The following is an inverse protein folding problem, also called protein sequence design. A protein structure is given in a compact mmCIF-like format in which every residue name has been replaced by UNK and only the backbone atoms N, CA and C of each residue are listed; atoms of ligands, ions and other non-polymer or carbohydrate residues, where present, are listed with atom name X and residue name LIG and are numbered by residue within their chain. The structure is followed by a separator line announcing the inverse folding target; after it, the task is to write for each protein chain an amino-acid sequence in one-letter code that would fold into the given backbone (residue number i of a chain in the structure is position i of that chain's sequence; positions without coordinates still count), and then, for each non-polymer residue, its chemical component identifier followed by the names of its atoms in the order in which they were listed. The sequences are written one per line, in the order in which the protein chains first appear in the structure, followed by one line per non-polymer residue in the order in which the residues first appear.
data_IF_374125176844
#
_entry.id   IF_374125176844
#
_cell.length_a   1.000
_cell.length_b   1.000
_cell.length_c   1.000
_cell.angle_alpha   90.00
_cell.angle_beta   90.00
_cell.angle_gamma   90.00
#
_symmetry.space_group_name_H-M   'P 1'
#
loop_
_entity.id
_entity.type
_entity.pdbx_description
1 polymer ?
#
# COMPACT_ATOMS: atom_id res chain seq x y z
N UNK A 1 -6.11 -22.40 31.02
CA UNK A 1 -6.12 -23.92 30.40
C UNK A 1 -6.80 -24.35 31.35
N UNK A 2 -8.31 -24.73 31.64
CA UNK A 2 -8.84 -25.45 32.27
C UNK A 2 -10.17 -26.16 31.53
N UNK A 3 -10.56 -25.55 30.37
CA UNK A 3 -11.38 -25.91 28.89
C UNK A 3 -11.19 -27.27 28.30
N UNK A 4 -10.47 -27.52 28.21
CA UNK A 4 -9.39 -29.31 27.50
C UNK A 4 -10.04 -30.89 28.64
N UNK A 5 -10.71 -30.56 29.72
CA UNK A 5 -11.01 -31.94 30.50
C UNK A 5 -12.42 -32.21 30.83
N UNK A 6 -12.89 -31.69 29.71
CA UNK A 6 -14.15 -32.08 29.18
C UNK A 6 -14.21 -33.37 28.48
N UNK A 7 -14.31 -34.49 29.10
CA UNK A 7 -14.26 -35.55 28.07
C UNK A 7 -16.07 -35.53 27.35
N UNK A 8 -15.92 -35.91 26.16
CA UNK A 8 -17.49 -36.10 25.76
C UNK A 8 -18.35 -36.70 26.24
N UNK A 9 -19.37 -36.15 26.49
CA UNK A 9 -20.10 -37.05 28.07
C UNK A 9 -20.88 -38.05 27.17
N UNK A 10 -21.27 -38.20 26.01
CA UNK A 10 -21.70 -39.27 25.42
C UNK A 10 -20.71 -39.54 24.32
N UNK A 11 -20.65 -40.99 23.93
CA UNK A 11 -19.69 -41.30 22.67
C UNK A 11 -21.04 -41.11 21.65
N UNK A 12 -20.72 -40.56 20.70
CA UNK A 12 -21.54 -40.70 18.97
C UNK A 12 -21.26 -42.10 18.57
N UNK A 13 -22.21 -42.74 18.63
CA UNK A 13 -22.66 -44.20 17.77
C UNK A 13 -23.00 -44.21 16.40
N UNK A 14 -22.69 -42.78 15.67
CA UNK A 14 -23.28 -43.03 14.45
C UNK A 14 -22.52 -41.70 13.63
N UNK A 15 -23.41 -41.61 12.32
CA UNK A 15 -22.55 -40.58 11.11
C UNK A 15 -22.57 -39.31 11.04
N UNK A 16 -22.65 -38.50 12.70
CA UNK A 16 -22.38 -37.60 13.14
C UNK A 16 -20.97 -37.12 13.31
N UNK A 17 -20.34 -38.02 13.48
CA UNK A 17 -18.71 -37.29 13.70
C UNK A 17 -18.29 -37.89 12.19
N UNK A 18 -18.51 -38.45 11.32
CA UNK A 18 -18.31 -38.24 9.79
C UNK A 18 -18.51 -37.89 9.28
N UNK A 19 -20.34 -36.58 9.64
CA UNK A 19 -20.28 -35.46 8.88
C UNK A 19 -19.30 -34.19 9.39
N UNK A 20 -19.37 -34.25 10.90
CA UNK A 20 -18.69 -33.29 11.40
C UNK A 20 -17.23 -33.43 10.55
N UNK A 21 -16.44 -34.62 10.87
CA UNK A 21 -14.94 -34.39 10.05
C UNK A 21 -15.03 -33.66 8.50
N UNK A 22 -16.30 -34.67 7.90
CA UNK A 22 -16.28 -34.49 6.31
C UNK A 22 -16.35 -32.58 6.21
N UNK A 23 -17.38 -32.34 7.29
CA UNK A 23 -17.41 -30.67 7.19
C UNK A 23 -16.06 -29.50 7.25
N UNK A 24 -15.63 -30.38 8.47
CA UNK A 24 -14.18 -29.74 8.64
C UNK A 24 -13.29 -29.95 7.22
N UNK A 25 -12.60 -31.04 7.00
CA UNK A 25 -12.41 -31.40 5.63
C UNK A 25 -12.64 -30.65 4.68
N UNK A 26 -13.80 -30.45 4.47
CA UNK A 26 -14.84 -29.50 3.47
C UNK A 26 -14.33 -28.13 3.50
N UNK A 27 -14.19 -27.55 4.33
CA UNK A 27 -13.89 -26.35 4.59
C UNK A 27 -12.25 -26.13 4.66
N UNK A 28 -11.56 -26.96 5.17
CA UNK A 28 -9.84 -27.11 5.19
C UNK A 28 -9.49 -27.44 3.59
N UNK A 29 -10.56 -27.83 2.61
CA UNK A 29 -10.13 -27.78 1.33
C UNK A 29 -10.95 -26.88 0.74
N UNK A 30 -12.07 -25.86 1.12
CA UNK A 30 -12.43 -25.30 0.60
C UNK A 30 -11.33 -23.81 0.75
N UNK A 31 -10.68 -23.83 1.15
CA UNK A 31 -9.39 -22.61 1.33
C UNK A 31 -8.79 -22.45 -0.06
N UNK A 32 -8.53 -23.20 -1.02
CA UNK A 32 -8.06 -22.98 -2.38
C UNK A 32 -9.23 -22.29 -2.79
N UNK A 33 -10.69 -22.30 -2.79
CA UNK A 33 -11.87 -21.38 -3.29
C UNK A 33 -11.56 -19.58 -2.70
N UNK A 34 -11.23 -19.78 -1.55
CA UNK A 34 -11.04 -18.68 -0.89
C UNK A 34 -9.90 -17.32 -1.74
N UNK A 35 -8.46 -18.37 -2.49
CA UNK A 35 -7.39 -17.81 -3.04
C UNK A 35 -8.13 -17.10 -4.55
N UNK A 36 -7.21 -16.49 -4.78
CA UNK A 36 -7.52 -15.75 -6.45
C UNK A 36 -6.18 -16.58 -7.13
N UNK A 37 -6.80 -16.09 -8.47
CA UNK A 37 -5.32 -16.56 -9.66
C UNK A 37 -4.22 -15.85 -9.86
N UNK A 38 -3.32 -16.58 -9.25
CA UNK A 38 -2.00 -15.51 -9.25
C UNK A 38 -1.58 -14.55 -10.91
N UNK A 39 -1.27 -13.83 -10.41
CA UNK A 39 -0.44 -13.01 -11.92
C UNK A 39 0.42 -14.05 -12.59
N UNK A 40 0.06 -14.72 -13.93
CA UNK A 40 1.12 -15.18 -14.63
C UNK A 40 2.70 -14.31 -14.24
N UNK A 41 3.52 -15.01 -13.71
CA UNK A 41 5.27 -14.60 -14.16
C UNK A 41 5.54 -14.38 -15.72
N UNK A 42 6.20 -13.49 -15.58
CA UNK A 42 6.37 -13.10 -17.36
C UNK A 42 7.70 -14.16 -17.50
N UNK A 43 7.37 -15.31 -18.69
CA UNK A 43 8.74 -15.58 -19.57
C UNK A 43 9.87 -14.32 -19.66
N UNK A 44 11.15 -14.33 -19.35
CA UNK A 44 11.79 -13.40 -19.80
C UNK A 44 13.28 -13.68 -20.02
N UNK A 45 14.14 -13.38 -20.90
CA UNK A 45 15.22 -13.88 -21.53
C UNK A 45 16.32 -12.44 -21.06
N UNK A 46 17.49 -13.09 -20.65
CA UNK A 46 18.82 -12.18 -20.76
C UNK A 46 18.77 -11.31 -22.03
N UNK A 47 18.50 -9.72 -22.29
CA UNK A 47 18.74 -9.18 -22.86
C UNK A 47 17.71 -9.03 -23.96
N UNK A 48 16.45 -9.10 -23.53
CA UNK A 48 15.00 -9.08 -23.75
C UNK A 48 15.04 -7.67 -24.06
N UNK A 49 13.92 -6.60 -25.00
CA UNK A 49 13.77 -5.31 -25.07
C UNK A 49 12.37 -5.31 -24.81
N UNK A 50 11.97 -3.89 -24.52
CA UNK A 50 10.90 -3.13 -23.66
C UNK A 50 11.01 -2.01 -24.19
N UNK A 51 9.50 -1.30 -24.98
CA UNK A 51 9.72 -0.10 -24.19
C UNK A 51 9.55 0.93 -23.17
N UNK A 52 9.05 0.65 -22.79
CA UNK A 52 9.28 0.83 -20.79
C UNK A 52 9.16 0.09 -19.81
N UNK A 53 10.51 -0.12 -18.95
CA UNK A 53 10.82 -0.32 -18.21
C UNK A 53 10.40 -0.31 -16.36
N UNK A 54 8.87 -0.81 -15.82
CA UNK A 54 8.81 0.04 -14.83
C UNK A 54 9.09 -0.75 -13.32
N UNK A 55 9.67 -0.79 -12.25
CA UNK A 55 10.91 -0.77 -11.41
C UNK A 55 9.81 -0.75 -10.15
N UNK A 56 9.64 -1.25 -9.53
CA UNK A 56 8.14 -1.77 -8.25
C UNK A 56 6.77 -1.33 -8.78
N UNK A 57 6.43 -2.84 -8.60
CA UNK A 57 4.82 -3.33 -8.69
C UNK A 57 4.30 -2.38 -7.61
N UNK A 58 4.62 -1.70 -6.91
CA UNK A 58 3.79 -1.09 -6.22
C UNK A 58 2.69 0.18 -6.30
N UNK A 59 2.25 0.66 -5.64
CA UNK A 59 0.87 2.09 -5.60
C UNK A 59 1.09 2.20 -6.92
N UNK A 60 1.61 2.95 -7.29
CA UNK A 60 2.71 4.08 -8.48
C UNK A 60 2.36 3.02 -9.69
N UNK A 61 3.72 2.32 -9.08
CA UNK A 61 4.03 1.18 -10.58
C UNK A 61 3.27 0.52 -10.73
N UNK A 62 1.92 0.16 -10.28
CA UNK A 62 0.48 -0.37 -10.50
C UNK A 62 -0.10 0.53 -11.77
N UNK A 63 -0.22 1.32 -10.84
CA UNK A 63 -0.68 2.77 -11.79
C UNK A 63 0.12 2.96 -13.31
N UNK A 64 1.39 3.16 -13.37
CA UNK A 64 2.20 3.23 -14.70
C UNK A 64 1.81 2.03 -15.68
N UNK A 65 2.07 0.83 -15.01
CA UNK A 65 1.51 -0.27 -15.86
C UNK A 65 0.45 -0.78 -16.63
N UNK A 66 -0.55 -0.12 -16.10
CA UNK A 66 -1.68 0.08 -16.64
C UNK A 66 -2.36 0.79 -17.58
N UNK A 67 -1.66 1.67 -17.11
CA UNK A 67 -1.87 3.27 -18.34
C UNK A 67 -1.19 3.08 -19.19
N UNK A 68 0.13 2.21 -19.23
CA UNK A 68 1.19 2.33 -20.37
C UNK A 68 0.70 1.47 -21.04
N UNK A 69 0.19 0.57 -20.64
CA UNK A 69 -0.31 -1.07 -21.00
C UNK A 69 -1.34 -0.70 -22.18
N UNK A 70 -2.35 -0.12 -21.85
CA UNK A 70 -3.71 0.43 -22.50
C UNK A 70 -3.15 1.01 -24.21
N UNK A 71 -2.29 1.18 -23.96
CA UNK A 71 -1.46 1.93 -25.69
C UNK A 71 -0.95 0.40 -26.15
N UNK A 72 -1.63 -0.58 -27.16
CA UNK A 72 -1.48 -1.73 -27.30
C UNK A 72 -0.41 -2.00 -28.28
N UNK A 73 0.75 -0.80 -28.51
CA UNK A 73 1.93 -0.42 -29.49
C UNK A 73 3.30 -1.03 -28.87
N UNK A 74 2.87 0.06 -27.31
CA UNK A 74 3.81 -0.12 -26.38
C UNK A 74 4.29 -1.39 -25.48
N UNK A 75 5.36 -2.11 -25.52
CA UNK A 75 5.74 -3.56 -24.45
C UNK A 75 6.26 -2.87 -23.31
N UNK A 76 5.53 -3.12 -22.27
CA UNK A 76 5.53 -2.68 -20.91
C UNK A 76 6.33 -4.27 -19.96
N UNK A 77 7.27 -4.51 -19.61
CA UNK A 77 7.83 -4.72 -18.49
C UNK A 77 7.63 -3.87 -16.86
N UNK A 78 7.09 -4.87 -15.92
CA UNK A 78 6.78 -4.25 -14.53
C UNK A 78 7.80 -5.39 -13.84
N UNK A 79 8.57 -4.96 -13.12
CA UNK A 79 9.37 -5.62 -12.52
C UNK A 79 8.89 -5.63 -10.71
N UNK A 80 8.91 -6.80 -10.42
CA UNK A 80 8.43 -6.50 -8.54
C UNK A 80 9.46 -7.50 -7.40
N UNK A 81 10.15 -7.33 -6.70
CA UNK A 81 10.78 -8.09 -5.71
C UNK A 81 10.33 -8.79 -5.22
N UNK A 82 8.52 -8.94 -4.65
CA UNK A 82 7.60 -9.42 -3.78
C UNK A 82 6.91 -10.46 -5.30
N UNK A 83 6.19 -11.20 -4.29
CA UNK A 83 5.73 -12.31 -4.89
C UNK A 83 4.05 -11.55 -4.90
N UNK A 84 2.89 -12.49 -5.15
CA UNK A 84 1.50 -12.23 -5.29
C UNK A 84 0.79 -11.93 -4.05
N UNK A 85 0.12 -10.79 -4.05
CA UNK A 85 -1.16 -10.71 -2.55
C UNK A 85 -1.40 -11.84 -1.86
N UNK A 86 -1.49 -12.06 -1.03
CA UNK A 86 -1.66 -13.07 0.29
C UNK A 86 -3.19 -12.43 0.64
N UNK A 87 -3.91 -13.94 1.14
CA UNK A 87 -4.93 -13.54 1.39
C UNK A 87 -5.08 -12.50 2.52
N UNK A 88 -4.14 -12.61 3.62
CA UNK A 88 -4.05 -11.47 4.76
C UNK A 88 -4.30 -9.84 4.33
N UNK A 89 -4.07 -9.78 3.11
CA UNK A 89 -3.23 -8.50 2.38
C UNK A 89 -4.67 -8.16 2.08
N UNK A 90 -6.03 -8.94 1.86
CA UNK A 90 -7.08 -9.20 1.39
C UNK A 90 -8.21 -8.24 2.13
N UNK A 91 -7.88 -9.05 3.42
CA UNK A 91 -8.85 -9.25 4.78
C UNK A 91 -8.47 -7.98 5.81
N UNK A 92 -9.04 -6.69 5.79
CA UNK A 92 -8.35 -5.76 6.64
C UNK A 92 -7.98 -5.75 7.96
N UNK A 93 -8.98 -6.53 8.70
CA UNK A 93 -8.01 -6.64 10.08
C UNK A 93 -6.67 -7.37 10.03
N UNK A 94 -6.58 -8.77 9.15
CA UNK A 94 -5.40 -9.26 8.68
C UNK A 94 -4.68 -9.14 8.35
N UNK A 95 -4.25 -7.64 7.84
CA UNK A 95 -3.16 -7.21 7.26
C UNK A 95 -2.01 -6.64 8.17
N UNK A 96 -2.66 -6.66 9.34
CA UNK A 96 -1.15 -6.36 10.16
C UNK A 96 -0.51 -7.27 10.15
N UNK A 97 -0.68 -9.02 10.16
CA UNK A 97 -0.05 -10.28 10.07
C UNK A 97 1.37 -10.18 8.99
N UNK A 98 1.10 -8.94 7.80
CA UNK A 98 2.23 -8.74 7.12
C UNK A 98 3.36 -8.24 7.29
N UNK A 99 2.63 -7.39 8.48
CA UNK A 99 3.81 -6.17 9.22
C UNK A 99 4.96 -6.85 9.22
N UNK A 100 6.48 -6.98 9.32
CA UNK A 100 7.36 -7.79 9.76
C UNK A 100 7.41 -8.53 9.40
N UNK A 101 6.74 -9.33 8.25
CA UNK A 101 6.68 -10.62 7.46
C UNK A 101 8.02 -10.87 6.30
N UNK A 102 9.24 -10.77 6.62
CA UNK A 102 10.34 -10.97 5.27
C UNK A 102 9.77 -11.26 3.84
N UNK A 103 8.61 -11.96 3.82
CA UNK A 103 7.65 -12.17 2.88
C UNK A 103 7.36 -11.21 2.07
N UNK A 104 6.76 -10.32 2.82
CA UNK A 104 5.80 -9.30 2.49
C UNK A 104 6.09 -7.87 2.89
N UNK A 105 7.10 -8.09 3.71
CA UNK A 105 7.37 -7.04 4.19
C UNK A 105 8.93 -6.55 4.14
N UNK A 106 9.67 -5.63 3.65
CA UNK A 106 10.91 -5.43 3.42
C UNK A 106 11.75 -5.01 4.65
N UNK A 107 10.84 -5.09 5.86
CA UNK A 107 11.21 -4.94 7.22
C UNK A 107 12.41 -3.65 7.39
N UNK A 108 12.00 -2.88 7.18
CA UNK A 108 13.67 -1.26 7.26
C UNK A 108 13.32 -1.41 8.62
N UNK A 109 14.51 -0.86 9.25
CA UNK A 109 14.49 -0.21 10.48
C UNK A 109 15.12 1.04 10.25
N UNK A 110 14.80 2.60 11.25
CA UNK A 110 15.60 3.20 11.32
C UNK A 110 16.89 3.47 12.06
N UNK A 111 17.71 4.11 11.60
CA UNK A 111 18.93 4.01 12.46
C UNK A 111 19.09 4.97 13.25
N UNK A 112 19.50 4.56 14.70
CA UNK A 112 19.69 5.65 15.96
C UNK A 112 20.44 6.45 15.70
N UNK A 113 19.44 8.00 16.05
CA UNK A 113 20.47 8.98 15.57
C UNK A 113 20.57 9.90 17.14
N UNK A 114 20.35 9.32 18.05
CA UNK A 114 20.69 9.74 19.53
C UNK A 114 19.54 11.15 20.25
N UNK A 115 18.83 11.36 19.28
CA UNK A 115 17.79 12.71 19.42
C UNK A 115 16.56 12.16 19.08
N UNK A 116 15.62 11.11 18.12
CA UNK A 116 14.48 10.47 18.11
C UNK A 116 14.54 9.37 18.41
N UNK A 117 13.17 8.98 18.95
CA UNK A 117 12.40 7.71 19.21
C UNK A 117 13.36 6.81 20.16
N UNK A 118 13.86 7.63 21.31
CA UNK A 118 14.88 7.56 22.89
C UNK A 118 13.51 6.45 23.71
N UNK A 119 12.20 6.15 23.76
CA UNK A 119 11.69 5.47 24.18
C UNK A 119 11.35 4.36 23.56
N UNK A 120 11.85 3.51 22.49
CA UNK A 120 11.84 2.38 21.54
C UNK A 120 13.13 1.83 22.06
N UNK A 121 13.45 0.61 21.49
CA UNK A 121 14.32 -0.75 21.95
C UNK A 121 15.45 0.03 21.03
N UNK A 122 16.39 0.26 21.57
CA UNK A 122 17.56 0.76 20.82
C UNK A 122 17.51 2.08 19.62
N UNK A 123 16.40 2.64 19.88
CA UNK A 123 16.33 4.04 19.40
C UNK A 123 15.82 3.47 18.20
N UNK A 124 15.32 2.69 17.77
CA UNK A 124 14.97 2.51 16.41
C UNK A 124 13.46 2.29 16.32
N UNK A 125 12.99 2.64 14.98
CA UNK A 125 11.71 2.07 14.37
C UNK A 125 11.31 1.34 13.44
N UNK A 126 10.38 0.40 13.80
CA UNK A 126 10.22 -0.61 11.94
C UNK A 126 9.94 0.75 11.10
N UNK A 127 9.94 -0.05 10.02
CA UNK A 127 9.45 0.68 9.00
C UNK A 127 8.67 -0.04 8.12
N UNK A 128 7.56 -0.35 8.12
CA UNK A 128 7.09 -1.16 6.92
C UNK A 128 6.77 -0.70 5.46
N UNK A 129 7.60 -1.56 4.75
CA UNK A 129 7.11 -1.36 3.13
C UNK A 129 6.88 -2.57 2.37
N UNK A 130 5.90 -2.67 1.37
CA UNK A 130 5.31 -4.13 0.98
C UNK A 130 6.47 -4.31 0.04
N UNK A 131 6.55 -5.57 0.08
CA UNK A 131 7.46 -6.21 -1.00
C UNK A 131 6.73 -7.52 -1.27
N UNK A 132 5.64 -7.03 -2.43
CA UNK A 132 4.39 -7.47 -2.77
C UNK A 132 3.67 -6.98 -3.95
N UNK A 133 3.11 -7.50 -5.18
CA UNK A 133 2.48 -7.24 -5.91
C UNK A 133 1.38 -6.39 -5.07
N UNK A 134 1.54 -4.75 -5.38
CA UNK A 134 0.49 -3.58 -5.07
C UNK A 134 1.32 -2.77 -3.99
N UNK A 135 2.77 -3.57 -3.64
CA UNK A 135 3.40 -2.59 -2.92
C UNK A 135 2.44 -2.41 -0.97
N UNK A 136 3.06 -1.53 -0.67
CA UNK A 136 2.29 -0.78 0.88
C UNK A 136 0.74 -0.85 0.65
N UNK A 137 0.60 -0.58 -0.76
CA UNK A 137 -1.38 -0.53 -0.54
C UNK A 137 -2.09 -1.71 -0.22
N UNK A 138 -1.34 -2.66 0.20
CA UNK A 138 -1.81 -4.25 0.53
C UNK A 138 -1.44 -4.13 2.22
N UNK A 139 -0.87 -3.53 2.49
CA UNK A 139 -0.66 -3.47 4.05
C UNK A 139 -1.08 -2.23 4.60
N UNK A 140 -1.40 -1.45 3.94
CA UNK A 140 -1.73 -0.04 4.80
C UNK A 140 -2.87 0.00 5.35
N UNK A 141 -3.39 1.11 6.34
CA UNK A 141 -4.65 1.26 6.91
C UNK A 141 -5.81 1.45 6.32
N UNK A 142 -5.84 1.55 4.70
CA UNK A 142 -6.62 1.88 3.72
C UNK A 142 -7.26 3.25 3.76
N UNK A 143 -6.94 3.88 4.62
CA UNK A 143 -7.17 5.53 5.38
C UNK A 143 -7.28 5.48 3.72
N UNK A 144 -8.56 7.00 3.36
CA UNK A 144 -8.29 7.58 2.17
C UNK A 144 -8.37 8.98 2.60
N UNK A 145 -7.36 9.52 2.26
CA UNK A 145 -7.09 11.16 2.48
C UNK A 145 -6.80 11.62 1.21
N UNK A 146 -7.25 12.88 0.35
CA UNK A 146 -6.74 13.67 -0.43
C UNK A 146 -5.95 14.71 0.73
N UNK A 147 -4.67 15.38 -0.61
CA UNK A 147 -4.01 16.46 0.36
C UNK A 147 -4.95 17.29 0.21
N UNK A 148 -4.52 18.82 1.11
CA UNK A 148 -5.10 19.88 0.89
C UNK A 148 -4.67 20.72 -0.31
N UNK A 149 -5.47 21.96 -1.14
CA UNK A 149 -5.35 22.11 -2.29
C UNK A 149 -4.03 23.17 -1.74
N UNK A 150 -3.99 23.39 -0.48
CA UNK A 150 -2.62 24.60 -0.43
C UNK A 150 -1.46 23.45 -0.71
N UNK A 151 -1.35 22.48 -0.15
CA UNK A 151 -0.34 21.61 -0.57
C UNK A 151 0.22 21.45 -1.99
N UNK A 152 -0.61 21.37 -2.86
CA UNK A 152 -0.62 21.29 -4.63
C UNK A 152 -0.31 22.63 -5.16
N UNK A 153 -0.83 23.56 -4.51
CA UNK A 153 -0.73 24.97 -4.96
C UNK A 153 1.22 25.08 -4.52
N UNK A 154 1.57 24.64 -3.31
CA UNK A 154 2.91 24.99 -3.08
C UNK A 154 3.40 24.01 -3.90
N UNK A 155 3.41 22.94 -4.40
CA UNK A 155 4.01 21.65 -5.50
C UNK A 155 4.13 22.86 -7.06
N UNK A 156 2.92 23.61 -7.51
CA UNK A 156 2.98 24.50 -8.54
C UNK A 156 3.79 25.94 -7.90
N UNK A 157 4.30 26.11 -7.24
CA UNK A 157 4.47 27.58 -6.83
C UNK A 157 6.15 27.53 -6.72
N UNK A 158 6.39 26.41 -6.47
CA UNK A 158 7.59 26.00 -6.00
C UNK A 158 8.43 25.93 -8.06
N UNK A 159 7.65 25.97 -8.77
CA UNK A 159 8.03 25.29 -10.27
C UNK A 159 7.71 24.61 -10.90
N UNK A 160 6.89 24.02 -10.17
CA UNK A 160 6.47 22.60 -10.89
C UNK A 160 4.83 22.73 -11.85
N UNK A 161 5.06 23.49 -12.43
CA UNK A 161 3.35 24.07 -13.19
C UNK A 161 2.07 23.10 -14.10
N UNK A 162 3.21 21.78 -14.06
CA UNK A 162 1.95 20.48 -14.52
C UNK A 162 1.24 19.89 -13.56
N UNK A 163 1.81 20.48 -11.65
CA UNK A 163 1.15 19.98 -10.73
C UNK A 163 -0.08 20.99 -10.06
N UNK A 164 -0.85 21.83 -11.23
CA UNK A 164 -1.74 22.62 -10.42
C UNK A 164 -2.77 21.40 -9.67
N UNK A 165 -3.55 22.37 -8.63
CA UNK A 165 -4.83 22.30 -8.06
C UNK A 165 -5.68 21.51 -8.89
N UNK A 166 -5.93 21.85 -10.12
CA UNK A 166 -6.90 21.55 -10.93
C UNK A 166 -6.61 20.17 -11.57
N UNK A 167 -4.98 20.14 -12.11
CA UNK A 167 -4.74 19.07 -12.52
C UNK A 167 -4.52 17.73 -11.20
N UNK A 168 -4.69 18.14 -10.29
CA UNK A 168 -4.18 17.51 -8.92
C UNK A 168 -5.80 16.41 -8.65
N UNK A 169 -6.68 17.33 -8.87
CA UNK A 169 -7.97 16.98 -8.47
C UNK A 169 -8.76 16.11 -9.80
N UNK A 170 -7.99 16.26 -11.32
CA UNK A 170 -9.01 15.79 -12.23
C UNK A 170 -7.71 14.30 -12.58
N UNK A 171 -6.77 13.91 -11.91
CA UNK A 171 -5.79 13.00 -11.59
C UNK A 171 -6.81 12.13 -10.15
N UNK A 172 -7.09 12.60 -9.09
CA UNK A 172 -7.99 12.10 -8.52
C UNK A 172 -9.17 11.53 -8.96
N UNK A 173 -10.15 12.21 -9.48
CA UNK A 173 -11.25 11.81 -9.91
C UNK A 173 -11.04 10.89 -11.31
N UNK A 174 -9.64 10.73 -11.80
CA UNK A 174 -9.33 9.49 -12.56
C UNK A 174 -9.48 8.31 -12.51
N UNK A 175 -8.71 7.89 -11.24
CA UNK A 175 -8.15 7.37 -10.14
C UNK A 175 -9.21 6.39 -9.00
N UNK A 176 -10.58 7.05 -9.01
CA UNK A 176 -11.46 7.32 -8.22
C UNK A 176 -12.94 6.21 -8.70
N UNK A 177 -13.36 5.41 -8.35
CA UNK A 177 -14.90 5.46 -8.00
C UNK A 177 -15.34 5.07 -6.45
N UNK A 178 -15.84 6.02 -6.56
CA UNK A 178 -16.98 6.41 -5.46
C UNK A 178 -18.16 5.07 -5.15
N UNK A 179 -18.22 4.56 -3.84
CA UNK A 179 -19.33 4.37 -3.90
C UNK A 179 -20.13 3.89 -2.87
N UNK A 180 -19.78 5.36 -2.01
CA UNK A 180 -20.86 5.02 -0.92
C UNK A 180 -22.15 6.00 -1.27
N UNK A 181 -23.15 5.26 -1.09
CA UNK A 181 -24.20 5.71 -1.47
C UNK A 181 -25.17 6.45 -0.69
N UNK A 182 -24.58 6.42 0.85
CA UNK A 182 -25.32 7.55 1.62
C UNK A 182 -24.66 9.09 1.47
N UNK A 183 -23.27 9.17 1.14
CA UNK A 183 -22.77 10.31 0.85
C UNK A 183 -22.63 10.45 -1.13
N UNK A 184 -22.91 10.10 -1.34
CA UNK A 184 -23.62 9.82 -3.21
C UNK A 184 -24.76 11.09 -2.93
N UNK A 185 -25.71 10.80 -2.21
CA UNK A 185 -26.97 11.78 -1.79
C UNK A 185 -26.91 12.80 -1.83
N UNK A 186 -25.31 13.75 -1.49
CA UNK A 186 -24.72 14.93 -1.24
C UNK A 186 -24.27 15.25 -2.60
N UNK A 187 -24.60 16.28 -3.76
CA UNK A 187 -24.07 16.27 -4.28
C UNK A 187 -22.95 17.12 -4.95
N UNK A 188 -22.77 17.90 -3.90
CA UNK A 188 -21.23 18.21 -3.56
C UNK A 188 -19.93 17.34 -3.66
N UNK A 189 -20.37 16.47 -2.75
CA UNK A 189 -19.70 14.78 -2.44
C UNK A 189 -19.39 14.31 -3.65
N UNK A 190 -20.84 14.19 -4.32
CA UNK A 190 -21.02 13.31 -5.22
C UNK A 190 -20.19 14.06 -6.54
N UNK A 191 -20.25 15.21 -7.00
CA UNK A 191 -19.37 16.42 -7.83
C UNK A 191 -17.68 16.25 -7.53
N UNK A 192 -17.34 16.06 -6.45
CA UNK A 192 -15.93 16.38 -6.32
C UNK A 192 -15.38 14.78 -6.72
N UNK A 193 -15.39 13.49 -6.04
CA UNK A 193 -15.17 12.31 -6.54
C UNK A 193 -15.02 12.12 -7.89
N UNK A 194 -14.37 10.51 -8.71
CA UNK A 194 -14.57 9.71 -9.72
C UNK A 194 -15.39 9.09 -9.56
N UNK A 195 -16.03 8.58 -10.41
CA UNK A 195 -17.14 7.66 -10.62
C UNK A 195 -16.48 5.98 -11.29
N UNK A 196 -15.64 6.36 -12.13
CA UNK A 196 -15.44 5.58 -13.27
C UNK A 196 -13.86 4.74 -13.04
N UNK A 197 -13.53 5.17 -12.11
CA UNK A 197 -11.62 4.85 -11.92
C UNK A 197 -11.64 3.59 -11.62
N UNK A 198 -10.42 2.93 -11.71
CA UNK A 198 -10.24 1.68 -11.03
C UNK A 198 -9.89 1.40 -9.75
N UNK A 199 -10.24 2.48 -8.66
CA UNK A 199 -9.87 2.19 -7.64
C UNK A 199 -10.72 2.69 -6.81
N UNK A 200 -11.71 1.71 -6.26
CA UNK A 200 -12.73 1.91 -5.49
C UNK A 200 -12.76 2.37 -4.09
N UNK A 201 -13.27 3.47 -3.88
CA UNK A 201 -13.51 4.11 -2.69
C UNK A 201 -15.26 3.91 -1.89
N UNK A 202 -15.03 3.59 -0.68
CA UNK A 202 -16.12 3.47 -0.35
C UNK A 202 -15.72 3.94 1.59
N UNK A 203 -16.97 4.23 2.48
CA UNK A 203 -16.80 4.27 4.04
C UNK A 203 -17.04 2.79 4.68
N UNK A 204 -16.14 2.20 5.63
CA UNK A 204 -16.72 0.85 6.58
C UNK A 204 -17.82 1.30 6.80
N UNK A 205 -18.44 0.41 6.63
CA UNK A 205 -19.83 -0.07 7.17
C UNK A 205 -19.44 -0.27 8.98
N UNK A 206 -20.03 0.88 9.75
CA UNK A 206 -19.62 1.09 10.79
C UNK A 206 -20.60 1.31 11.81
N UNK A 207 -21.49 0.33 12.98
CA UNK A 207 -22.36 0.39 13.70
C UNK A 207 -22.14 0.98 14.78
N UNK A 208 -21.33 1.33 15.04
CA UNK A 208 -20.42 1.73 16.29
C UNK A 208 -20.68 2.63 16.96
N UNK A 209 -21.95 3.08 17.71
CA UNK A 209 -22.77 4.43 19.07
C UNK A 209 -21.47 4.78 19.11
N UNK A 210 -20.66 4.85 19.36
CA UNK A 210 -19.28 5.52 20.24
C UNK A 210 -18.81 6.98 19.03
N UNK A 211 -18.82 6.22 17.72
CA UNK A 211 -18.34 7.40 16.88
C UNK A 211 -18.92 8.65 16.72
N UNK A 212 -20.46 8.67 17.16
CA UNK A 212 -21.06 9.89 17.32
C UNK A 212 -20.85 10.43 18.43
N UNK A 213 -20.41 10.20 19.71
CA UNK A 213 -19.97 10.63 20.90
C UNK A 213 -18.28 11.24 20.75
N UNK A 214 -17.47 10.52 19.80
CA UNK A 214 -16.26 11.47 19.56
C UNK A 214 -16.71 12.16 18.73
N UNK A 215 -17.44 12.29 17.54
CA UNK A 215 -17.65 13.46 16.75
C UNK A 215 -17.97 14.85 18.20
N UNK A 216 -19.08 14.48 18.92
CA UNK A 216 -19.40 15.70 19.28
C UNK A 216 -18.58 16.06 20.29
N UNK A 217 -17.25 15.29 20.87
CA UNK A 217 -16.03 15.59 21.76
C UNK A 217 -15.65 16.18 21.02
N UNK A 218 -15.47 16.34 19.44
CA UNK A 218 -14.15 17.56 18.65
C UNK A 218 -15.52 18.35 18.69
N UNK A 219 -16.59 18.82 18.44
CA UNK A 219 -17.16 19.83 18.35
C UNK A 219 -17.27 20.49 19.65
N UNK A 220 -17.27 19.71 21.07
CA UNK A 220 -17.21 20.81 22.20
C UNK A 220 -15.87 21.25 21.88
N UNK A 221 -15.21 21.60 21.48
CA UNK A 221 -13.21 22.12 21.39
C UNK A 221 -13.39 22.35 20.12
N UNK A 222 -14.68 23.14 19.27
CA UNK A 222 -14.79 24.32 17.96
C UNK A 222 -13.89 23.06 16.98
N UNK A 223 -14.04 22.16 17.17
CA UNK A 223 -12.93 21.13 15.66
C UNK A 223 -14.55 20.86 15.10
N UNK A 224 -14.27 21.34 14.26
CA UNK A 224 -15.91 21.16 13.44
C UNK A 224 -16.20 19.49 12.38
N UNK A 225 -17.03 18.81 12.45
CA UNK A 225 -17.62 18.18 12.41
C UNK A 225 -17.77 18.35 10.50
N UNK A 226 -17.53 17.65 10.13
CA UNK A 226 -18.05 17.85 8.28
C UNK A 226 -18.19 16.69 8.10
N UNK A 227 -18.87 16.18 6.90
CA UNK A 227 -19.64 15.25 6.01
C UNK A 227 -19.07 14.59 5.84
N UNK A 228 -17.71 15.25 5.01
CA UNK A 228 -16.47 14.61 3.88
C UNK A 228 -15.37 15.63 4.44
N UNK A 229 -14.57 14.87 4.87
CA UNK A 229 -12.91 15.63 4.55
C UNK A 229 -12.35 15.81 3.84
N UNK A 230 -12.38 14.96 2.72
CA UNK A 230 -11.74 15.74 1.19
C UNK A 230 -12.43 16.95 0.42
N UNK A 231 -14.08 16.93 0.78
CA UNK A 231 -14.50 17.71 -0.01
C UNK A 231 -14.42 18.99 1.15
N UNK A 232 -14.17 18.88 2.26
CA UNK A 232 -13.83 20.04 3.28
C UNK A 232 -12.24 20.75 3.30
N UNK A 233 -11.36 20.00 2.37
CA UNK A 233 -10.31 20.67 2.62
C UNK A 233 -9.79 21.46 3.12
N UNK A 234 -9.76 21.67 4.88
CA UNK A 234 -10.17 21.88 5.70
C UNK A 234 -9.63 21.32 7.44
N UNK A 235 -9.21 21.57 8.00
CA UNK A 235 -9.16 21.30 9.46
C UNK A 235 -10.34 20.99 10.20
N UNK A 236 -10.91 19.93 10.81
CA UNK A 236 -12.10 18.96 11.04
C UNK A 236 -12.06 17.76 11.17
N UNK A 237 -13.18 17.30 11.82
CA UNK A 237 -13.52 16.03 12.29
C UNK A 237 -14.50 15.54 11.03
N UNK A 238 -14.46 14.07 10.85
CA UNK A 238 -15.84 13.07 10.27
C UNK A 238 -15.26 11.82 10.17
N UNK A 239 -16.06 10.67 9.37
CA UNK A 239 -15.99 9.82 9.05
C UNK A 239 -14.96 9.54 7.68
N UNK A 240 -13.74 8.98 7.86
CA UNK A 240 -12.80 8.37 7.13
C UNK A 240 -13.39 7.36 6.01
N UNK A 241 -13.04 8.07 4.66
CA UNK A 241 -12.89 7.00 3.61
C UNK A 241 -11.61 6.52 3.62
N UNK A 242 -12.27 5.35 2.69
CA UNK A 242 -11.58 3.83 2.19
C UNK A 242 -11.06 3.09 1.41
N UNK A 243 -9.95 3.18 0.90
CA UNK A 243 -9.96 1.80 -0.24
C UNK A 243 -10.02 0.58 -0.09
N UNK A 244 -11.62 0.67 0.28
CA UNK A 244 -11.98 -1.16 0.41
C UNK A 244 -13.57 -0.90 -0.41
N UNK A 245 -13.84 -2.05 -0.65
CA UNK A 245 -15.17 -2.68 -1.64
C UNK A 245 -16.12 -4.27 -0.69
N UNK A 246 -16.60 -4.50 -0.67
CA UNK A 246 -17.46 -5.37 -0.15
C UNK A 246 -16.90 -6.20 1.05
N UNK A 247 -16.02 -5.48 2.24
CA UNK A 247 -15.12 -5.75 3.02
C UNK A 247 -13.93 -6.19 2.59
N UNK A 248 -13.56 -6.53 1.56
CA UNK A 248 -12.57 -6.71 0.76
C UNK A 248 -11.48 -5.08 1.02
N UNK A 249 -10.34 -4.85 0.81
CA UNK A 249 -9.37 -4.40 0.46
C UNK A 249 -9.13 -4.14 -1.06
N UNK A 250 -8.66 -2.95 -1.29
CA UNK A 250 -8.92 -2.43 -2.17
C UNK A 250 -7.06 -2.04 -3.04
N UNK A 251 -6.52 -3.24 -3.00
CA UNK A 251 -4.89 -3.14 -3.43
C UNK A 251 -4.80 -2.48 -4.78
N UNK A 252 -3.67 -1.90 -5.31
CA UNK A 252 -3.40 -1.63 -6.22
C UNK A 252 -2.75 -2.48 -6.88
N UNK A 253 -2.61 -3.68 -7.07
CA UNK A 253 -2.62 -5.22 -7.64
C UNK A 253 -3.94 -5.29 -7.54
N UNK A 254 -5.22 -5.37 -6.91
CA UNK A 254 -7.16 -5.65 -7.15
C UNK A 254 -7.03 -4.98 -8.00
N UNK A 255 -6.71 -3.05 -7.85
CA UNK A 255 -7.72 -2.33 -8.76
C UNK A 255 -6.80 -1.85 -10.05
N UNK A 256 -5.87 -1.99 -9.86
CA UNK A 256 -4.53 -1.63 -11.38
C UNK A 256 -4.22 -3.11 -12.01
N UNK A 257 -3.93 -3.83 -11.35
CA UNK A 257 -3.04 -5.26 -12.30
C UNK A 257 -3.94 -6.09 -12.90
N UNK A 258 -4.77 -6.60 -11.53
CA UNK A 258 -5.05 -7.95 -11.83
C UNK A 258 -6.58 -7.54 -12.90
N UNK A 259 -7.60 -6.67 -13.14
CA UNK A 259 -8.00 -6.55 -14.41
C UNK A 259 -7.47 -6.29 -16.00
N UNK A 260 -6.08 -6.10 -15.84
CA UNK A 260 -5.32 -6.34 -17.38
C UNK A 260 -4.13 -6.91 -17.07
N UNK A 261 -3.89 -7.94 -16.71
CA UNK A 261 -2.73 -9.37 -16.72
C UNK A 261 -3.13 -9.74 -17.77
N UNK A 262 -4.31 -10.39 -18.45
CA UNK A 262 -4.51 -10.67 -19.96
C UNK A 262 -4.15 -9.81 -20.90
N UNK A 263 -3.45 -8.66 -20.78
CA UNK A 263 -2.90 -7.54 -21.90
C UNK A 263 -1.72 -8.74 -22.43
N UNK A 264 -1.64 -8.62 -23.57
CA UNK A 264 -0.20 -9.34 -24.05
C UNK A 264 1.26 -8.76 -24.11
N UNK A 265 1.04 -7.14 -24.51
CA UNK A 265 1.19 -6.04 -23.83
C UNK A 265 2.38 -5.90 -22.69
N UNK A 266 2.04 -6.18 -21.22
CA UNK A 266 2.32 -6.18 -20.17
C UNK A 266 3.11 -7.57 -19.84
N UNK A 267 4.50 -7.67 -19.32
CA UNK A 267 4.61 -8.43 -18.48
C UNK A 267 5.01 -8.34 -17.59
N UNK A 268 4.90 -8.96 -16.36
CA UNK A 268 4.52 -8.98 -14.93
C UNK A 268 6.18 -9.86 -14.14
N UNK A 269 7.01 -9.76 -14.09
CA UNK A 269 8.15 -10.13 -13.53
C UNK A 269 8.18 -10.43 -12.16
N UNK A 270 8.12 -11.42 -10.89
CA UNK A 270 8.05 -11.42 -9.85
C UNK A 270 9.10 -11.95 -9.46
N UNK A 271 9.55 -11.85 -7.62
CA UNK A 271 10.68 -12.33 -7.56
C UNK A 271 11.66 -11.74 -7.48
N UNK A 272 11.51 -10.31 -8.21
CA UNK A 272 12.92 -10.03 -9.17
C UNK A 272 13.58 -8.65 -8.80
N UNK A 273 14.64 -8.76 -8.01
CA UNK A 273 15.21 -7.37 -7.57
C UNK A 273 16.12 -6.52 -8.24
N UNK A 274 15.51 -5.55 -9.49
CA UNK A 274 16.66 -4.50 -9.93
C UNK A 274 17.33 -4.10 -9.25
N UNK A 275 18.86 -4.21 -9.65
CA UNK A 275 19.74 -3.67 -8.73
C UNK A 275 20.82 -3.41 -9.48
N UNK A 276 20.22 -2.28 -10.37
CA UNK A 276 21.14 -1.41 -11.08
C UNK A 276 20.53 -0.71 -12.04
N UNK A 277 20.57 0.22 -12.95
CA UNK A 277 20.14 1.23 -13.79
C UNK A 277 21.13 1.10 -15.10
N UNK A 278 21.20 0.81 -16.09
CA UNK A 278 21.86 0.70 -16.70
C UNK A 278 21.76 2.53 -17.76
N UNK A 279 23.46 3.17 -17.35
CA UNK A 279 23.34 3.90 -17.96
C UNK A 279 24.71 4.35 -18.78
N UNK A 280 24.08 5.51 -19.79
CA UNK A 280 25.18 5.79 -20.93
C UNK A 280 25.73 6.98 -20.21
N UNK A 281 27.34 6.10 -20.11
CA UNK A 281 27.79 7.71 -18.91
C UNK A 281 28.36 8.98 -19.97
N UNK A 282 28.05 9.19 -21.42
CA UNK A 282 28.27 10.39 -22.51
C UNK A 282 26.90 10.75 -22.65
N UNK A 283 26.13 10.18 -22.79
CA UNK A 283 24.87 10.25 -23.17
C UNK A 283 23.87 10.89 -22.16
N UNK A 284 23.66 10.20 -20.89
CA UNK A 284 22.92 10.42 -19.45
C UNK A 284 22.00 9.43 -19.38
N UNK A 285 22.16 8.75 -20.48
CA UNK A 285 20.93 8.37 -21.07
C UNK A 285 20.42 6.71 -20.28
N UNK A 286 19.51 6.39 -19.93
CA UNK A 286 18.66 5.28 -19.23
C UNK A 286 18.53 4.09 -20.29
N UNK A 287 19.07 2.95 -20.72
CA UNK A 287 18.86 2.13 -21.78
C UNK A 287 17.88 0.75 -21.24
N UNK A 288 17.87 0.73 -19.98
CA UNK A 288 17.84 -0.91 -19.71
C UNK A 288 18.16 -0.77 -17.35
N UNK A 289 18.05 -1.98 -17.69
CA UNK A 289 18.28 -2.05 -15.85
C UNK A 289 18.84 -3.94 -15.78
N UNK A 290 19.61 -4.02 -14.89
CA UNK A 290 20.01 -4.66 -14.08
C UNK A 290 19.26 -5.67 -13.26
N UNK A 291 19.00 -7.21 -13.24
CA UNK A 291 17.96 -7.52 -12.19
C UNK A 291 18.61 -9.04 -11.98
N UNK A 292 18.26 -9.08 -10.82
CA UNK A 292 18.32 -10.51 -10.36
C UNK A 292 17.03 -11.20 -9.04
N UNK A 293 17.13 -12.26 -9.94
CA UNK A 293 16.20 -13.24 -9.43
C UNK A 293 16.69 -14.13 -8.66
N UNK A 294 16.43 -15.48 -7.99
CA UNK A 294 16.88 -16.19 -6.95
C UNK A 294 17.67 -17.01 -7.48
N UNK A 295 17.58 -17.16 -8.93
CA UNK A 295 19.22 -17.86 -10.23
C UNK A 295 19.64 -17.59 -11.03
N UNK A 296 19.10 -16.75 -11.22
CA UNK A 296 19.78 -15.65 -12.54
C UNK A 296 20.10 -14.23 -12.70
N UNK A 297 21.36 -13.05 -13.50
CA UNK A 297 20.87 -12.35 -13.25
C UNK A 297 20.60 -11.88 -14.41
N UNK A 298 20.05 -11.11 -15.10
CA UNK A 298 19.38 -10.32 -16.00
C UNK A 298 19.76 -9.19 -16.50
N UNK A 299 20.15 -8.64 -17.78
CA UNK A 299 20.02 -6.95 -18.53
C UNK A 299 18.84 -6.80 -18.91
N UNK A 300 18.09 -6.12 -19.02
CA UNK A 300 17.10 -6.30 -19.64
C UNK A 300 16.77 -4.44 -20.05
N UNK A 301 16.48 -4.16 -21.26
CA UNK A 301 16.77 -3.35 -22.00
C UNK A 301 15.15 -2.56 -22.42
N UNK A 302 15.33 -1.17 -22.18
CA UNK A 302 14.07 -0.20 -22.44
C UNK A 302 14.91 0.64 -23.75
N UNK A 303 13.63 0.32 -24.54
CA UNK A 303 13.90 1.51 -26.16
C UNK A 303 13.43 2.65 -26.07
N UNK A 304 12.52 3.53 -25.00
CA UNK A 304 11.78 4.45 -24.40
C UNK A 304 12.40 4.92 -23.01
N UNK A 305 11.89 4.29 -21.78
CA UNK A 305 12.12 4.35 -20.47
C UNK A 305 12.35 3.39 -19.67
N UNK A 306 13.05 3.75 -18.61
CA UNK A 306 13.08 3.12 -17.47
C UNK A 306 12.50 4.10 -16.41
N UNK A 307 11.55 3.64 -15.70
CA UNK A 307 10.72 4.44 -14.97
C UNK A 307 10.74 3.90 -13.32
N UNK A 308 11.29 4.75 -12.56
CA UNK A 308 11.34 4.05 -11.26
C UNK A 308 10.28 4.02 -10.14
N UNK A 309 10.00 3.39 -9.29
CA UNK A 309 8.61 3.30 -8.79
C UNK A 309 9.05 2.32 -7.42
N UNK A 310 9.93 2.36 -6.80
CA UNK A 310 10.34 1.47 -5.90
C UNK A 310 10.05 2.30 -4.38
N UNK A 311 9.53 3.28 -4.26
CA UNK A 311 8.61 4.00 -3.34
C UNK A 311 9.74 4.93 -2.93
N UNK A 312 9.44 5.74 -1.69
CA UNK A 312 10.25 6.55 -1.00
C UNK A 312 11.67 6.10 -0.91
N UNK A 313 12.20 4.86 -0.65
CA UNK A 313 13.30 4.53 -0.20
C UNK A 313 13.98 3.49 -0.91
N UNK A 314 13.46 2.36 -2.02
CA UNK A 314 13.84 1.70 -2.70
C UNK A 314 14.70 3.08 -4.00
N UNK A 315 13.70 3.53 -4.43
CA UNK A 315 14.09 4.44 -5.66
C UNK A 315 14.96 5.31 -5.35
N UNK A 316 15.50 6.34 -4.26
CA UNK A 316 16.54 7.03 -4.02
C UNK A 316 18.29 5.69 -4.01
N UNK A 317 17.91 4.62 -3.35
CA UNK A 317 18.57 3.42 -3.15
C UNK A 317 19.20 3.07 -4.46
N UNK A 318 18.09 2.98 -5.47
CA UNK A 318 18.40 2.32 -6.70
C UNK A 318 19.48 3.52 -7.57
N UNK A 319 18.96 4.89 -7.62
CA UNK A 319 20.14 6.00 -8.61
C UNK A 319 21.59 6.12 -7.84
N UNK A 320 21.38 5.79 -6.24
CA UNK A 320 22.49 6.16 -6.21
C UNK A 320 23.53 4.26 -6.10
N UNK A 321 23.18 3.80 -6.11
CA UNK A 321 23.50 2.01 -6.83
C UNK A 321 23.78 2.84 -8.23
N UNK A 322 23.04 2.90 -8.69
CA UNK A 322 23.12 3.35 -10.27
C UNK A 322 24.38 4.53 -10.70
N UNK A 323 24.86 5.07 -9.73
CA UNK A 323 25.71 6.38 -9.84
C UNK A 323 25.02 8.03 -10.17
N UNK A 324 23.50 7.59 -9.30
CA UNK A 324 23.17 9.20 -9.74
C UNK A 324 23.15 9.44 -7.47
N UNK A 325 23.26 10.60 -7.22
CA UNK A 325 22.88 11.08 -6.32
C UNK A 325 24.66 11.63 -5.66
N UNK A 326 24.50 11.86 -4.67
CA UNK A 326 25.54 13.06 -4.27
C UNK A 326 26.96 12.13 -3.99
N UNK A 327 28.18 13.07 -4.74
CA UNK A 327 29.69 12.49 -5.08
C UNK A 327 29.85 12.22 -4.31
N UNK A 328 30.17 12.66 -3.20
CA UNK A 328 30.88 12.30 -2.30
C UNK A 328 30.48 11.07 -0.74
N UNK A 329 29.54 10.92 -0.85
CA UNK A 329 28.39 9.78 -1.05
C UNK A 329 28.97 8.39 -1.72
N UNK A 330 28.63 8.52 -3.08
CA UNK A 330 28.85 7.38 -3.92
C UNK A 330 30.62 7.60 -3.55
N UNK A 331 31.26 8.37 -3.69
CA UNK A 331 32.88 7.89 -3.88
C UNK A 331 32.98 7.11 -2.60
N UNK A 332 32.23 8.03 -1.43
CA UNK A 332 32.88 6.93 -0.09
C UNK A 332 32.39 5.09 0.20
N UNK A 333 31.48 4.77 -0.84
CA UNK A 333 30.80 3.71 -1.06
C UNK A 333 31.70 2.75 -2.40
N UNK A 334 32.12 3.45 -2.81
CA UNK A 334 32.94 2.96 -4.23
C UNK A 334 32.06 2.68 -5.48
N UNK A 335 30.77 3.28 -5.86
CA UNK A 335 30.33 3.84 -6.90
C UNK A 335 30.61 4.54 -7.81
N UNK A 336 30.70 4.39 -9.29
CA UNK A 336 31.57 6.18 -10.02
C UNK A 336 30.30 6.49 -10.14
N UNK A 337 30.71 7.62 -10.26
CA UNK A 337 29.23 8.95 -10.56
C UNK A 337 29.24 9.00 -11.92
N UNK A 338 27.97 8.96 -11.79
CA UNK A 338 27.52 9.02 -13.44
C UNK A 338 26.65 10.27 -13.25
N UNK A 339 26.26 11.17 -12.55
CA UNK A 339 25.32 12.29 -12.49
C UNK A 339 25.40 12.72 -11.11
N UNK A 340 26.24 13.87 -10.88
CA UNK A 340 26.12 14.50 -8.97
C UNK A 340 24.98 15.43 -8.74
N UNK A 341 23.94 15.02 -7.95
CA UNK A 341 22.97 14.95 -7.45
C UNK A 341 22.63 15.38 -5.72
N UNK A 342 23.43 16.43 -5.30
CA UNK A 342 22.94 16.55 -4.28
C UNK A 342 21.48 16.68 -3.80
N UNK A 343 21.28 15.44 -3.60
CA UNK A 343 19.73 15.56 -3.09
C UNK A 343 19.61 15.98 -1.91
N UNK A 344 19.34 17.37 -1.94
CA UNK A 344 18.89 18.09 -0.53
C UNK A 344 18.22 17.44 0.42
N UNK A 345 18.03 17.59 1.58
CA UNK A 345 17.36 16.57 2.50
C UNK A 345 15.82 16.72 2.82
N UNK A 346 15.12 16.02 1.30
CA UNK A 346 14.23 16.21 1.21
C UNK A 346 13.56 14.81 1.53
N UNK A 347 13.66 14.71 2.59
CA UNK A 347 12.96 13.34 3.26
C UNK A 347 11.86 13.76 4.78
N UNK A 348 10.58 13.83 3.99
CA UNK A 348 9.71 14.30 4.64
C UNK A 348 9.07 13.23 5.85
N UNK A 349 8.91 13.06 7.05
CA UNK A 349 8.33 11.90 7.60
C UNK A 349 7.11 12.66 8.67
N UNK A 350 5.88 11.59 8.58
CA UNK A 350 4.80 12.12 9.53
C UNK A 350 5.39 11.28 10.81
N UNK A 351 5.54 11.43 11.33
CA UNK A 351 5.37 10.74 13.33
C UNK A 351 3.90 10.40 13.39
N UNK A 352 3.95 8.88 13.65
CA UNK A 352 2.37 8.50 14.42
C UNK A 352 2.84 8.11 16.10
N UNK A 353 2.10 8.76 16.36
CA UNK A 353 1.77 8.08 18.18
C UNK A 353 0.55 7.32 18.35
N UNK A 354 0.89 6.15 18.63
CA UNK A 354 -0.29 5.59 19.00
C UNK A 354 -0.78 6.24 20.63
N UNK A 355 -2.03 6.38 20.87
CA UNK A 355 -2.63 6.59 22.34
C UNK A 355 -3.61 5.60 22.24
N UNK A 356 -3.72 4.36 23.28
CA UNK A 356 -4.16 3.71 23.73
C UNK A 356 -5.16 4.04 24.93
N UNK A 357 -6.61 4.40 24.48
CA UNK A 357 -7.69 4.51 25.74
C UNK A 357 -8.60 3.07 26.01
N UNK A 358 -8.50 2.59 27.32
CA UNK A 358 -9.45 1.39 27.55
C UNK A 358 -10.59 1.94 28.07
N UNK A 359 -11.60 1.98 26.80
CA UNK A 359 -13.25 2.53 27.39
C UNK A 359 -13.37 1.24 28.32
N UNK A 360 -13.13 1.12 29.49
CA UNK A 360 -13.96 -0.04 30.11
C UNK A 360 -15.45 -0.39 30.47
N UNK A 361 -16.36 -0.51 29.12
CA UNK A 361 -17.66 -0.53 29.78
C UNK A 361 -17.61 -1.75 30.57
N UNK A 362 -18.21 -1.91 31.72
CA UNK A 362 -18.60 -2.47 32.75
C UNK A 362 -20.23 -3.94 31.93
N UNK A 363 -19.51 -4.54 31.28
CA UNK A 363 -20.29 -5.45 30.66
C UNK A 363 -20.40 -6.55 31.84
N UNK A 364 -21.67 -6.06 33.13
CA UNK A 364 -21.67 -7.46 34.15
C UNK A 364 -22.09 -8.49 32.89
N UNK A 365 -21.40 -9.34 33.58
CA UNK A 365 -21.38 -11.34 32.62
C UNK A 365 -21.35 -11.33 31.00
N UNK A 366 -20.28 -11.34 30.93
CA UNK A 366 -19.83 -12.99 30.53
C UNK A 366 -18.54 -13.39 30.44
N UNK A 367 -18.48 -14.31 30.60
CA UNK A 367 -17.61 -15.29 31.45
C UNK A 367 -17.29 -16.19 29.69
N UNK A 368 -16.02 -16.45 29.29
CA UNK A 368 -15.99 -17.03 28.21
C UNK A 368 -15.76 -15.89 27.02
N UNK A 369 -14.37 -15.26 26.76
CA UNK A 369 -13.46 -15.67 25.55
C UNK A 369 -12.51 -14.52 26.14
N UNK A 370 -10.90 -15.10 26.66
CA UNK A 370 -10.04 -13.97 26.92
C UNK A 370 -9.72 -13.47 26.26
N UNK A 371 -10.04 -13.42 25.08
CA UNK A 371 -9.68 -12.17 23.79
C UNK A 371 -10.35 -11.03 24.10
N UNK A 372 -10.06 -10.23 25.20
CA UNK A 372 -11.21 -8.46 25.25
C UNK A 372 -10.48 -8.07 23.54
N UNK A 373 -11.63 -7.74 22.46
CA UNK A 373 -11.71 -7.12 21.67
C UNK A 373 -11.21 -5.90 22.71
N UNK A 374 -10.36 -5.23 22.88
CA UNK A 374 -9.86 -4.18 22.83
C UNK A 374 -10.52 -3.34 22.06
N UNK A 375 -11.39 -1.95 22.42
CA UNK A 375 -11.84 -1.01 21.33
C UNK A 375 -10.63 -0.08 21.49
N UNK A 376 -9.83 -0.34 19.72
CA UNK A 376 -8.81 1.04 19.97
C UNK A 376 -9.79 2.35 19.26
N UNK A 377 -8.96 3.76 20.19
CA UNK A 377 -9.78 4.55 19.73
C UNK A 377 -8.05 5.16 18.94
N UNK A 378 -8.14 5.37 17.32
CA UNK A 378 -7.14 5.75 16.75
C UNK A 378 -7.15 6.91 16.83
N UNK A 379 -6.53 7.71 17.84
CA UNK A 379 -6.38 9.16 17.63
C UNK A 379 -4.87 9.54 16.29
N UNK A 380 -4.99 9.66 15.38
CA UNK A 380 -3.96 10.13 14.89
C UNK A 380 -3.40 11.22 14.62
N UNK A 381 -2.86 12.10 15.28
CA UNK A 381 -1.93 13.71 15.58
C UNK A 381 -1.00 13.30 14.50
N UNK A 382 -1.33 13.85 13.50
CA UNK A 382 -0.26 14.28 12.27
C UNK A 382 0.34 15.41 12.71
N UNK A 383 1.81 15.62 13.13
CA UNK A 383 2.69 16.24 13.09
C UNK A 383 2.95 16.66 12.42
N UNK A 384 3.21 17.96 11.64
CA UNK A 384 4.27 18.45 10.22
C UNK A 384 6.06 18.91 10.69
#
# INVERSE_FOLDING_TARGET
MQCYNSTCLTPSVGVATQIFASALNFFAASQCLLTEEPVPDADVHNLDKFDFIIVGAGTAGSVLANRLSAIKDWNILLIEAGDDEPIEGKIPVLSSELVNNQKYDWNYRTAYNGVNNLANKNGSVIWPRGKVLGGSSVLNAMIYIQGNDEDYKNWYDTGNKEWSVEEVRRCFRKAESFQDMKALENPVISNHYGHNGPLVINTFNTSFDYINKVLSAWDEIDIKNVEDLNVANMMGSGMMRATAADGIRQSHNRAYLKPVVHRKNLKILKNSFVTKILINNLSKTAYGVEVRTKSRKYKLFATKEVIISGGAINSPQLLMLSGIGPRKHLCSKGIPVVVDSPMDKIFKITFFYLFQYTVMSLVKRVSLINNLMLFDIFIIVLGI
#
